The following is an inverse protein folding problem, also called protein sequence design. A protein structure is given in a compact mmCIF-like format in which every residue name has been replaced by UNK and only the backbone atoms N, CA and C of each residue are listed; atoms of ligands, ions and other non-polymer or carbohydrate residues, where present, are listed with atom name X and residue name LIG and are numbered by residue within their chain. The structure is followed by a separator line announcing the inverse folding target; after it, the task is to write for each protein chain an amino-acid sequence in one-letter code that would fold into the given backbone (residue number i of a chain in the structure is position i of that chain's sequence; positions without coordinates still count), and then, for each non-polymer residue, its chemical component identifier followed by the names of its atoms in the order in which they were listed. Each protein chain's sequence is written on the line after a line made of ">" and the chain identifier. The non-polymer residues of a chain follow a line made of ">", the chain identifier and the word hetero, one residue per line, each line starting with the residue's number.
data_IF_209572271871
#
_entry.id   IF_209572271871
#
_cell.length_a   1.000
_cell.length_b   1.000
_cell.length_c   1.000
_cell.angle_alpha   90.00
_cell.angle_beta   90.00
_cell.angle_gamma   90.00
#
_symmetry.space_group_name_H-M   'P 1'
#
loop_
_entity.id
_entity.type
_entity.pdbx_description
1 polymer ?
#
# COMPACT_ATOMS: atom_id res chain seq x y z
N UNK A 1 -0.15 6.10 15.74
CA UNK A 1 0.92 7.10 15.43
C UNK A 1 1.41 7.17 13.94
N UNK A 2 1.43 7.91 13.20
CA UNK A 2 1.01 8.92 12.32
C UNK A 2 2.73 9.01 11.24
N UNK A 3 2.11 9.03 9.86
CA UNK A 3 3.68 9.22 9.35
C UNK A 3 3.45 9.93 7.98
N UNK A 4 4.54 11.53 7.86
CA UNK A 4 3.82 11.85 6.52
C UNK A 4 5.26 11.33 6.01
N UNK A 5 4.01 10.43 4.59
CA UNK A 5 5.07 10.43 3.19
C UNK A 5 5.02 11.01 2.34
N UNK A 6 6.33 10.98 1.25
CA UNK A 6 6.21 11.91 0.22
C UNK A 6 6.16 10.72 -1.03
N UNK A 7 5.11 10.62 -1.67
CA UNK A 7 4.90 9.93 -2.99
C UNK A 7 5.96 9.70 -4.53
N UNK A 8 6.86 9.26 -4.94
CA UNK A 8 7.52 8.93 -5.65
C UNK A 8 6.98 7.81 -7.08
N UNK A 9 7.13 8.45 -8.20
CA UNK A 9 6.16 7.77 -9.19
C UNK A 9 4.86 7.79 -9.12
N UNK A 10 4.20 6.63 -9.99
CA UNK A 10 2.88 7.22 -10.43
C UNK A 10 2.09 5.59 -10.77
N UNK A 11 2.87 5.02 -9.58
CA UNK A 11 2.21 3.35 -9.64
C UNK A 11 0.74 3.50 -9.55
N UNK A 12 0.02 3.99 -8.44
CA UNK A 12 -1.14 3.92 -7.98
C UNK A 12 -2.02 5.29 -8.07
N UNK A 13 -1.35 6.41 -9.10
CA UNK A 13 -1.79 7.07 -9.85
C UNK A 13 -3.64 6.28 -10.43
N UNK A 14 -4.52 7.32 -10.35
CA UNK A 14 -4.49 8.68 -9.51
C UNK A 14 -5.32 9.31 -8.45
N UNK A 15 -5.06 8.11 -7.24
CA UNK A 15 -4.91 7.59 -5.91
C UNK A 15 -4.06 8.79 -5.47
N UNK A 16 -2.71 8.83 -5.93
CA UNK A 16 -1.72 9.43 -5.51
C UNK A 16 -0.41 9.53 -6.62
N UNK A 17 -0.41 10.68 -6.99
CA UNK A 17 0.52 10.65 -7.81
C UNK A 17 1.77 11.26 -7.63
N UNK A 18 2.87 11.33 -8.46
CA UNK A 18 4.55 11.87 -7.68
C UNK A 18 4.14 13.01 -7.31
N UNK A 19 4.98 13.64 -6.03
CA UNK A 19 4.95 14.49 -5.41
C UNK A 19 3.92 14.95 -4.31
N UNK A 20 2.94 14.17 -4.46
CA UNK A 20 1.94 13.96 -3.41
C UNK A 20 2.42 13.34 -2.08
N UNK A 21 1.35 13.98 -1.10
CA UNK A 21 1.72 13.11 0.18
C UNK A 21 1.00 12.44 0.69
N UNK A 22 1.30 11.42 1.49
CA UNK A 22 -0.09 10.61 1.88
C UNK A 22 0.52 10.73 3.68
N UNK A 23 -0.55 10.61 4.16
CA UNK A 23 -0.56 10.27 5.88
C UNK A 23 -0.83 9.25 6.29
N UNK A 24 0.18 8.32 7.02
CA UNK A 24 0.61 7.01 6.74
C UNK A 24 -0.29 6.61 8.38
N UNK A 25 -0.99 5.86 8.82
CA UNK A 25 -1.28 5.14 10.20
C UNK A 25 -0.39 4.18 10.20
N UNK A 26 0.66 4.12 11.37
CA UNK A 26 1.53 3.00 11.39
C UNK A 26 0.89 1.48 11.91
N UNK A 27 1.24 0.78 11.51
CA UNK A 27 0.78 -0.60 11.53
C UNK A 27 0.96 -1.23 13.22
N UNK A 28 -0.01 -1.80 13.49
CA UNK A 28 -0.63 -2.16 15.14
C UNK A 28 -1.29 -3.44 14.62
N UNK A 29 -0.80 -4.28 16.30
CA UNK A 29 -1.48 -5.44 16.18
C UNK A 29 -3.09 -5.83 15.81
N UNK A 30 -3.90 -4.66 16.44
CA UNK A 30 -5.15 -4.61 16.15
C UNK A 30 -5.31 -3.87 14.96
N UNK A 31 -4.86 -3.49 13.96
CA UNK A 31 -4.74 -2.57 12.70
C UNK A 31 -5.86 -3.17 11.70
N UNK A 32 -7.40 -2.87 11.35
CA UNK A 32 -8.21 -3.84 10.45
C UNK A 32 -7.65 -3.14 8.73
N UNK A 33 -8.01 -4.18 7.89
CA UNK A 33 -7.32 -4.50 6.72
C UNK A 33 -8.66 -4.61 5.95
N UNK A 34 -9.10 -3.68 4.76
CA UNK A 34 -10.00 -3.46 4.29
C UNK A 34 -9.62 -3.77 2.77
N UNK A 35 -10.39 -4.23 1.87
CA UNK A 35 -10.56 -4.35 0.35
C UNK A 35 -10.66 -2.93 -0.21
N UNK A 36 -9.71 -2.40 -1.11
CA UNK A 36 -10.20 -0.73 -1.64
C UNK A 36 -9.23 -0.15 -0.71
N UNK A 37 -8.59 -0.49 0.65
CA UNK A 37 -7.57 0.43 1.12
C UNK A 37 -6.06 0.49 0.39
N UNK A 38 -5.28 1.55 0.88
CA UNK A 38 -3.80 1.63 0.24
C UNK A 38 -2.76 1.25 1.54
N UNK A 39 -2.18 0.23 1.66
CA UNK A 39 -1.22 -0.33 2.42
C UNK A 39 0.45 0.24 1.96
N UNK A 40 1.14 0.60 3.30
CA UNK A 40 2.39 0.68 2.71
C UNK A 40 3.19 -0.32 3.14
N UNK A 41 3.96 -0.94 2.83
CA UNK A 41 4.51 -2.51 2.98
C UNK A 41 6.28 -2.53 2.83
N UNK A 42 6.75 -3.59 3.25
CA UNK A 42 8.63 -4.01 2.53
C UNK A 42 8.02 -5.34 1.85
N UNK A 43 8.49 -4.87 0.67
CA UNK A 43 9.01 -6.02 -0.32
C UNK A 43 10.28 -6.35 -0.31
N UNK A 44 10.87 -7.59 -0.52
CA UNK A 44 12.24 -8.32 -0.61
C UNK A 44 13.07 -7.81 -1.81
N UNK A 45 12.61 -7.69 -2.52
CA UNK A 45 13.28 -7.60 -3.84
C UNK A 45 12.83 -6.30 -4.26
N UNK A 46 11.93 -5.38 -3.82
CA UNK A 46 11.60 -3.70 -4.62
C UNK A 46 11.37 -2.68 -3.47
N UNK A 47 11.64 -3.07 -2.41
CA UNK A 47 11.86 -1.96 -1.30
C UNK A 47 10.29 -1.91 -0.18
N UNK A 48 10.42 -0.62 -0.44
CA UNK A 48 8.78 0.26 0.47
C UNK A 48 7.82 0.06 -0.90
N UNK A 49 7.04 -0.36 -0.70
CA UNK A 49 5.97 -0.24 -1.59
C UNK A 49 4.58 0.31 -1.33
N UNK A 50 3.79 1.28 -1.73
CA UNK A 50 2.25 1.75 -1.77
C UNK A 50 1.54 0.93 -2.95
N UNK A 51 0.62 -0.13 -2.36
CA UNK A 51 -0.53 -0.19 -3.50
C UNK A 51 -1.59 -0.49 -2.83
N UNK A 52 -2.92 -0.78 -3.30
CA UNK A 52 -4.46 -0.96 -3.14
C UNK A 52 -4.52 -2.51 -2.58
N UNK A 53 -5.25 -2.49 -1.81
CA UNK A 53 -5.77 -4.03 -1.60
C UNK A 53 -6.92 -4.52 -2.27
N UNK A 54 -6.34 -5.87 -3.17
CA UNK A 54 -7.47 -6.02 -3.94
C UNK A 54 -8.11 -7.52 -3.47
N UNK A 55 -7.48 -8.02 -2.50
CA UNK A 55 -7.99 -8.81 -2.07
C UNK A 55 -7.54 -9.88 -0.54
N UNK A 56 -8.47 -9.94 0.88
CA UNK A 56 -7.57 -10.46 1.48
C UNK A 56 -8.54 -11.54 1.79
N UNK A 57 -7.08 -13.15 2.18
CA UNK A 57 -7.56 -14.39 2.21
C UNK A 57 -8.10 -14.52 4.00
N UNK A 58 -9.47 -14.84 4.15
CA UNK A 58 -10.27 -15.06 5.13
C UNK A 58 -9.41 -15.68 6.56
N UNK A 59 -9.04 -17.10 5.30
CA UNK A 59 -8.56 -17.96 6.52
C UNK A 59 -6.21 -17.80 6.73
N UNK A 60 -6.08 -17.50 5.45
CA UNK A 60 -3.85 -16.92 5.68
C UNK A 60 -3.94 -15.96 6.24
N UNK A 61 -4.99 -14.54 5.85
CA UNK A 61 -4.96 -13.56 6.22
C UNK A 61 -3.58 -12.67 5.30
N UNK A 62 -3.58 -13.54 3.93
CA UNK A 62 -3.07 -13.22 3.03
C UNK A 62 -3.58 -11.97 2.23
N UNK A 63 -2.89 -11.10 1.97
CA UNK A 63 -3.35 -9.77 1.26
C UNK A 63 -2.51 -9.48 -0.46
N UNK A 64 -3.29 -9.53 -1.39
CA UNK A 64 -3.03 -9.40 -2.60
C UNK A 64 -3.52 -8.31 -3.03
N UNK A 65 -2.21 -7.61 -3.66
CA UNK A 65 -2.24 -5.57 -3.68
C UNK A 65 -2.23 -5.59 -4.99
N UNK A 66 -2.57 -4.99 -5.98
CA UNK A 66 -2.51 -4.11 -7.44
C UNK A 66 -2.09 -3.07 -7.19
N UNK A 67 -1.26 -2.78 -8.54
CA UNK A 67 -1.16 -1.38 -8.78
C UNK A 67 -2.25 -0.69 -9.50
N UNK A 68 -2.41 0.49 -10.15
CA UNK A 68 -3.09 1.23 -11.21
C UNK A 68 -3.04 1.00 -12.35
N UNK A 69 -2.22 0.65 -12.88
CA UNK A 69 -2.01 0.01 -14.23
C UNK A 69 -1.39 -1.27 -14.67
N UNK A 70 -1.26 -1.51 -15.90
CA UNK A 70 -0.58 -3.01 -16.15
C UNK A 70 0.92 -3.40 -16.18
N UNK A 71 1.53 -2.11 -16.16
CA UNK A 71 3.21 -2.09 -15.72
C UNK A 71 3.20 -2.33 -13.77
N UNK A 72 2.48 -1.92 -13.59
CA UNK A 72 2.80 -1.56 -12.10
C UNK A 72 3.56 -3.15 -11.48
N UNK A 73 3.97 -2.83 -10.28
CA UNK A 73 4.56 -4.18 -9.49
C UNK A 73 3.22 -4.24 -8.75
N UNK A 74 3.06 -5.64 -8.20
CA UNK A 74 1.90 -5.84 -7.53
C UNK A 74 2.48 -7.32 -7.29
N UNK A 75 1.01 -7.97 -6.93
CA UNK A 75 1.14 -9.36 -6.35
C UNK A 75 1.33 -10.13 -7.66
N UNK A 76 0.92 -9.58 -8.62
CA UNK A 76 1.00 -10.34 -9.96
C UNK A 76 2.37 -11.30 -9.96
N UNK A 77 3.66 -10.00 -9.31
CA UNK A 77 4.74 -10.17 -9.65
C UNK A 77 5.69 -10.98 -8.50
N UNK A 78 5.12 -10.63 -7.71
CA UNK A 78 5.66 -11.16 -6.02
C UNK A 78 5.20 -11.62 -5.20
N UNK A 79 4.06 -12.26 -5.44
CA UNK A 79 2.80 -13.22 -4.75
C UNK A 79 2.01 -11.75 -3.48
N UNK A 80 1.58 -13.14 -2.86
CA UNK A 80 0.48 -12.06 -1.74
C UNK A 80 1.45 -11.24 -0.14
N UNK A 81 1.31 -10.56 0.03
CA UNK A 81 1.45 -9.67 1.48
C UNK A 81 1.27 -10.19 3.01
N UNK A 82 2.01 -9.93 3.44
CA UNK A 82 1.49 -10.81 4.93
C UNK A 82 1.91 -9.23 5.88
N UNK A 83 0.75 -9.91 6.58
CA UNK A 83 0.68 -8.44 8.12
C UNK A 83 2.00 -8.13 8.55
N UNK A 84 3.02 -9.05 8.73
CA UNK A 84 4.78 -8.88 8.87
C UNK A 84 5.24 -7.63 8.31
N UNK A 85 5.16 -7.75 6.92
CA UNK A 85 5.77 -7.03 5.58
C UNK A 85 5.24 -5.40 6.10
N UNK A 86 3.69 -5.47 6.29
CA UNK A 86 2.83 -3.97 6.46
C UNK A 86 3.45 -3.02 7.53
N UNK A 87 3.48 -1.74 6.73
CA UNK A 87 4.36 -0.69 7.84
C UNK A 87 3.35 0.25 8.05
N UNK A 88 2.15 0.07 7.11
CA UNK A 88 0.88 0.76 7.79
C UNK A 88 0.03 1.17 6.22
N UNK A 89 -1.27 2.14 6.86
CA UNK A 89 -2.24 2.33 5.79
C UNK A 89 -2.13 3.67 5.43
N UNK A 90 -2.32 3.93 4.50
CA UNK A 90 -2.82 5.51 3.43
C UNK A 90 -4.10 5.56 4.71
N UNK A 91 -4.30 6.86 5.34
CA UNK A 91 -5.38 7.59 5.93
C UNK A 91 -6.23 8.79 5.60
N UNK A 92 -5.17 9.56 5.22
CA UNK A 92 -5.71 11.01 4.01
C UNK A 92 -4.27 11.46 3.43
N UNK A 93 -5.17 11.81 2.36
CA UNK A 93 -4.13 12.43 0.71
C UNK A 93 -4.28 13.76 1.03
N UNK A 94 -2.86 14.32 0.42
CA UNK A 94 -2.38 15.39 0.31
C UNK A 94 -1.58 15.80 -1.19
N UNK A 95 -2.51 16.00 -2.19
CA UNK A 95 -2.45 16.53 -3.33
C UNK A 95 -1.32 17.43 -3.70
N UNK A 96 -0.70 17.66 -4.25
CA UNK A 96 0.66 18.49 -4.66
C UNK A 96 -0.11 19.34 -5.62
N UNK A 97 0.09 20.57 -5.93
CA UNK A 97 -0.60 21.02 -7.14
C UNK A 97 0.51 20.93 -8.22
#
# INVERSE_FOLDING_TARGET
>A
MFQLLRIRGNSIAPYLKDGDFAIIRKHHPKMDFNVGEYIVFQQKNYGTLIKQIHSINAESKAITVYGSDDFSTDSRLFGDIFEEQVIGKVIFRIHSK
#
